data_IF_040836040370
#
_entry.id   IF_040836040370
#
_cell.length_a   1.000
_cell.length_b   1.000
_cell.length_c   1.000
_cell.angle_alpha   90.00
_cell.angle_beta   90.00
_cell.angle_gamma   90.00
#
_symmetry.space_group_name_H-M   'P 1'
#
loop_
_entity.id
_entity.type
_entity.pdbx_description
1 polymer ?
#
# COMPACT_ATOMS: atom_id res chain seq x y z
N UNK A 1 -17.58 16.09 2.37
CA UNK A 1 -17.07 15.94 1.25
C UNK A 1 -15.82 15.53 1.88
N UNK A 2 -14.99 14.56 1.70
CA UNK A 2 -14.20 13.72 2.35
C UNK A 2 -12.56 14.91 1.88
N UNK A 3 -11.53 15.14 3.08
CA UNK A 3 -10.85 16.15 2.78
C UNK A 3 -9.22 14.79 2.26
N UNK A 4 -9.74 14.83 0.89
CA UNK A 4 -8.70 13.49 0.16
C UNK A 4 -7.49 14.47 -0.61
N UNK A 5 -6.16 14.36 -0.34
CA UNK A 5 -5.65 15.26 -1.00
C UNK A 5 -4.54 13.67 -1.89
N UNK A 6 -4.25 13.69 -3.34
CA UNK A 6 -3.87 12.66 -4.18
C UNK A 6 -1.69 13.71 -4.19
N UNK A 7 -1.04 12.46 -3.71
CA UNK A 7 0.08 12.47 -4.06
C UNK A 7 0.34 11.39 -4.71
N UNK A 8 1.57 11.98 -5.70
CA UNK A 8 1.89 11.43 -7.13
C UNK A 8 3.52 11.59 -7.20
N UNK A 9 3.66 9.66 -7.30
CA UNK A 9 4.81 9.43 -7.32
C UNK A 9 5.87 8.86 -8.34
N UNK A 10 7.03 9.26 -8.66
CA UNK A 10 7.69 9.35 -9.88
C UNK A 10 7.57 8.07 -10.60
N UNK A 11 7.45 7.59 -11.90
CA UNK A 11 7.86 6.41 -12.37
C UNK A 11 8.39 5.78 -12.29
N UNK A 12 8.71 4.39 -12.07
CA UNK A 12 9.36 3.60 -10.97
C UNK A 12 9.68 3.57 -9.46
N UNK A 13 9.30 4.56 -9.20
CA UNK A 13 9.03 5.13 -7.90
C UNK A 13 8.33 4.30 -6.56
N UNK A 14 8.16 2.57 -7.14
CA UNK A 14 7.15 2.13 -5.88
C UNK A 14 7.18 1.72 -4.72
N UNK A 15 8.80 1.80 -4.18
CA UNK A 15 8.79 1.70 -3.36
C UNK A 15 8.97 2.60 -2.38
N UNK A 16 8.86 4.03 -2.63
CA UNK A 16 8.13 5.25 -2.21
C UNK A 16 6.84 4.84 -1.61
N UNK A 17 5.81 4.13 -2.04
CA UNK A 17 4.46 3.69 -1.84
C UNK A 17 4.43 2.64 -0.51
N UNK A 18 4.35 2.89 1.00
CA UNK A 18 3.90 2.30 1.87
C UNK A 18 3.22 1.30 2.07
N UNK A 19 2.30 0.82 0.90
CA UNK A 19 1.31 -0.37 0.89
C UNK A 19 2.19 -1.40 -0.09
N UNK A 20 3.36 -1.26 -0.99
CA UNK A 20 3.78 -1.83 -1.46
C UNK A 20 4.88 -3.32 -0.49
N UNK A 21 5.21 -2.52 0.63
CA UNK A 21 6.13 -3.48 1.63
C UNK A 21 4.99 -4.27 2.11
N UNK A 22 3.66 -3.77 2.33
CA UNK A 22 2.64 -4.76 3.29
C UNK A 22 2.17 -5.81 2.34
N UNK A 23 1.89 -5.55 1.59
CA UNK A 23 1.88 -6.59 -0.17
C UNK A 23 2.84 -7.50 -0.06
N UNK A 24 3.83 -7.15 -0.01
CA UNK A 24 5.32 -8.18 0.31
C UNK A 24 4.59 -8.76 0.71
N UNK A 25 5.04 -8.91 1.91
CA UNK A 25 4.61 -9.85 3.19
C UNK A 25 3.35 -10.08 3.28
N UNK A 26 2.25 -9.98 2.72
CA UNK A 26 0.72 -11.12 2.39
C UNK A 26 1.07 -11.72 1.06
N UNK A 27 1.99 -11.54 0.00
CA UNK A 27 2.55 -12.41 -0.91
C UNK A 27 3.18 -13.55 0.07
N UNK A 28 4.62 -13.37 0.69
CA UNK A 28 5.08 -14.53 1.31
C UNK A 28 3.72 -15.31 2.44
N UNK A 29 3.35 -14.81 2.38
CA UNK A 29 2.18 -15.42 4.15
C UNK A 29 1.26 -16.34 3.28
N UNK A 30 0.22 -15.64 2.65
CA UNK A 30 -0.67 -15.92 1.91
C UNK A 30 -1.20 -16.64 0.44
N UNK A 31 0.36 -16.49 -0.36
CA UNK A 31 0.50 -17.07 -1.76
C UNK A 31 1.58 -17.62 -1.81
N UNK A 32 2.80 -17.64 -1.45
CA UNK A 32 4.17 -18.65 -1.26
C UNK A 32 4.35 -19.15 0.26
N UNK A 33 3.76 -19.14 0.87
CA UNK A 33 4.44 -19.72 1.98
C UNK A 33 3.35 -20.84 2.52
N UNK A 34 2.53 -20.91 2.19
CA UNK A 34 1.41 -22.05 2.78
C UNK A 34 1.03 -22.91 1.29
N UNK A 35 0.99 -24.65 1.74
CA UNK A 35 0.21 -25.53 0.49
C UNK A 35 -1.62 -25.24 0.66
N UNK A 36 -2.12 -24.18 0.45
CA UNK A 36 -3.09 -24.49 -0.04
C UNK A 36 -3.98 -25.09 -0.55
N UNK A 37 -4.88 -25.75 0.06
CA UNK A 37 -5.41 -27.13 -1.30
C UNK A 37 -6.55 -26.72 -1.82
N UNK A 38 -6.64 -25.51 -2.06
CA UNK A 38 -7.92 -24.93 -2.74
C UNK A 38 -7.91 -23.35 -2.51
N UNK A 39 -8.54 -22.66 -3.43
CA UNK A 39 -8.85 -21.58 -3.71
C UNK A 39 -9.99 -20.82 -2.32
N UNK A 40 -10.44 -21.62 -1.92
CA UNK A 40 -11.51 -21.09 -0.78
C UNK A 40 -10.55 -21.14 0.42
N UNK A 41 -9.17 -21.97 0.57
CA UNK A 41 -8.57 -22.09 1.75
C UNK A 41 -7.67 -20.40 1.61
N UNK A 42 -7.19 -20.10 0.61
CA UNK A 42 -6.33 -18.89 0.42
C UNK A 42 -7.26 -17.57 0.38
N UNK A 43 -8.45 -17.78 0.29
CA UNK A 43 -9.31 -16.56 0.01
C UNK A 43 -9.47 -16.36 1.27
N UNK A 44 -9.27 -17.36 2.78
CA UNK A 44 -10.19 -17.50 4.02
C UNK A 44 -7.88 -16.52 4.32
N UNK A 45 -7.33 -16.90 3.73
CA UNK A 45 -6.33 -16.98 4.59
C UNK A 45 -5.59 -15.03 4.34
N UNK A 46 -5.90 -14.54 3.55
CA UNK A 46 -5.64 -13.08 2.71
C UNK A 46 -6.23 -12.29 3.92
N UNK A 47 -7.62 -12.61 4.52
CA UNK A 47 -8.26 -11.40 5.24
C UNK A 47 -7.84 -11.93 6.39
N UNK A 48 -7.87 -13.28 7.23
CA UNK A 48 -7.08 -13.02 8.55
C UNK A 48 -5.48 -12.73 8.82
N UNK A 49 -4.68 -12.56 7.22
CA UNK A 49 -2.98 -12.01 7.44
C UNK A 49 -3.52 -10.51 8.20
N UNK A 50 -4.27 -9.78 6.71
CA UNK A 50 -5.35 -8.17 6.95
C UNK A 50 -4.98 -7.89 8.73
N UNK A 51 -6.49 -8.31 9.08
CA UNK A 51 -6.83 -8.46 10.49
C UNK A 51 -5.66 -8.76 11.17
N UNK A 52 -4.77 -9.79 11.26
CA UNK A 52 -3.59 -10.05 12.15
C UNK A 52 -3.13 -9.10 12.30
N UNK A 53 -2.85 -8.58 10.89
CA UNK A 53 -1.38 -7.26 10.91
C UNK A 53 -1.69 -5.92 11.12
N UNK A 54 -3.04 -5.75 11.15
CA UNK A 54 -3.71 -4.56 11.65
C UNK A 54 -4.52 -4.34 13.16
N UNK A 55 -4.38 -5.57 13.81
CA UNK A 55 -4.10 -5.64 15.17
C UNK A 55 -4.02 -4.79 15.93
N UNK A 56 -2.85 -4.28 15.98
CA UNK A 56 -1.59 -3.72 16.32
C UNK A 56 -0.43 -2.57 15.41
N UNK A 57 -1.89 -2.36 14.22
CA UNK A 57 -1.25 -1.38 13.41
C UNK A 57 -1.49 0.33 13.86
N UNK A 58 -0.51 0.95 13.92
CA UNK A 58 -1.10 2.62 14.16
C UNK A 58 -1.13 3.21 12.90
N UNK A 59 -2.25 4.52 12.42
CA UNK A 59 -2.42 4.51 11.51
C UNK A 59 -0.82 5.56 10.77
N UNK A 60 -0.78 4.99 9.40
CA UNK A 60 0.43 5.61 8.73
C UNK A 60 0.17 7.46 8.13
N UNK A 61 0.24 8.12 9.03
CA UNK A 61 0.59 9.33 8.95
C UNK A 61 1.87 10.16 8.39
N UNK A 62 1.57 10.90 7.64
CA UNK A 62 2.40 12.35 7.48
C UNK A 62 3.66 11.81 6.71
N UNK A 63 2.92 11.36 5.22
CA UNK A 63 3.34 10.73 4.35
C UNK A 63 4.81 12.10 3.86
N UNK A 64 6.14 11.77 3.62
CA UNK A 64 6.67 12.91 2.85
C UNK A 64 6.58 14.43 3.70
N UNK A 65 5.65 14.84 4.63
CA UNK A 65 5.87 15.89 5.18
C UNK A 65 6.88 16.87 4.81
N UNK A 66 6.96 18.11 4.27
CA UNK A 66 8.23 18.97 3.75
C UNK A 66 9.04 18.36 2.24
N UNK A 67 8.66 17.45 2.16
CA UNK A 67 9.21 16.75 0.61
C UNK A 67 9.73 17.88 -0.49
N UNK A 68 10.19 17.62 -1.02
CA UNK A 68 9.78 18.18 -2.78
C UNK A 68 8.51 17.12 -3.34
N UNK A 69 8.54 16.26 -2.60
CA UNK A 69 7.50 15.12 -3.61
C UNK A 69 5.95 15.91 -3.46
N UNK A 70 6.03 16.68 -2.43
CA UNK A 70 4.38 16.97 -2.06
C UNK A 70 4.50 18.78 -2.93
N UNK A 71 5.43 19.00 -3.48
CA UNK A 71 5.25 19.70 -4.68
C UNK A 71 5.21 19.84 -5.75
N UNK A 72 5.34 18.56 -6.38
CA UNK A 72 4.99 17.86 -7.83
C UNK A 72 3.31 17.89 -7.65
N UNK A 73 2.94 18.12 -6.88
CA UNK A 73 1.13 18.10 -6.79
C UNK A 73 0.44 19.35 -7.24
N UNK A 74 1.61 20.54 -7.07
CA UNK A 74 1.60 21.44 -7.86
C UNK A 74 1.39 21.60 -9.39
N UNK A 75 2.34 20.74 -9.71
CA UNK A 75 3.03 20.26 -11.30
C UNK A 75 1.95 20.76 -11.96
N UNK A 76 1.75 21.61 -12.63
CA UNK A 76 0.41 21.82 -13.97
C UNK A 76 0.55 20.54 -14.86
N UNK A 77 -0.53 19.70 -14.68
CA UNK A 77 -1.00 19.05 -15.70
C UNK A 77 -0.94 19.63 -17.23
N UNK A 78 -0.15 19.88 -17.72
CA UNK A 78 0.10 20.44 -19.43
C UNK A 78 -0.33 19.48 -20.09
N UNK A 79 -1.64 19.32 -20.06
CA UNK A 79 -2.32 18.57 -21.25
C UNK A 79 -1.53 18.72 -22.61
N UNK A 80 -1.20 17.71 -23.40
CA UNK A 80 -0.50 17.84 -24.59
C UNK A 80 -1.50 18.26 -25.49
#
# INVERSE_FOLDING_TARGET
>A
MNAVELVFLPTYGSWLNWIEADFAALRYFALNGTDHRSHDEQNVAIPAYVRRRNARAQPKVNFAVGSPIRTWTDYPFKAA
#
